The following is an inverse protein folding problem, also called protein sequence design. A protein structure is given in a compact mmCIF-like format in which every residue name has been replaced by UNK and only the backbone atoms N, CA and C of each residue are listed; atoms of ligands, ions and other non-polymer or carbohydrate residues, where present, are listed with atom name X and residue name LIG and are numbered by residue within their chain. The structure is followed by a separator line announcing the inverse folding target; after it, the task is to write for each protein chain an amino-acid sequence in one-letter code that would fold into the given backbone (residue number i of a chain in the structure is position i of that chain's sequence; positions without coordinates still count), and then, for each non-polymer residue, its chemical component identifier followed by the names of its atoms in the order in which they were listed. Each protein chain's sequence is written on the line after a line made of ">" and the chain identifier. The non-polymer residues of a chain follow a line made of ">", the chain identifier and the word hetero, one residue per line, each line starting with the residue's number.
data_IF_016354963354
#
_entry.id   IF_016354963354
#
_cell.length_a   1.000
_cell.length_b   1.000
_cell.length_c   1.000
_cell.angle_alpha   90.00
_cell.angle_beta   90.00
_cell.angle_gamma   90.00
#
_symmetry.space_group_name_H-M   'P 1'
#
loop_
_entity.id
_entity.type
_entity.pdbx_description
1 polymer ?
#
# COMPACT_ATOMS: atom_id res chain seq x y z
N UNK A 1 -43.91 33.40 14.52
CA UNK A 1 -43.78 33.30 15.36
C UNK A 1 -43.13 31.67 15.38
N UNK A 2 -42.90 31.40 15.44
CA UNK A 2 -42.80 30.61 15.29
C UNK A 2 -41.58 30.30 14.27
N UNK A 3 -41.72 30.12 14.13
CA UNK A 3 -40.47 29.71 12.93
C UNK A 3 -39.16 30.04 13.33
N UNK A 4 -39.21 29.90 14.14
CA UNK A 4 -37.73 29.67 14.26
C UNK A 4 -37.48 28.38 14.45
N UNK A 5 -38.13 28.21 15.08
CA UNK A 5 -37.63 26.69 15.17
C UNK A 5 -37.44 25.56 14.87
N UNK A 6 -37.60 26.06 13.63
CA UNK A 6 -37.07 25.28 12.63
C UNK A 6 -35.48 25.13 12.55
N UNK A 7 -35.45 26.44 13.11
CA UNK A 7 -33.61 26.30 12.70
C UNK A 7 -32.86 25.41 13.81
N UNK A 8 -33.41 24.96 14.49
CA UNK A 8 -32.76 24.17 15.25
C UNK A 8 -32.70 22.53 14.60
N UNK A 9 -33.83 22.47 14.14
CA UNK A 9 -34.07 21.31 13.42
C UNK A 9 -33.03 21.04 12.31
N UNK A 10 -32.50 22.09 11.60
CA UNK A 10 -31.62 21.88 10.83
C UNK A 10 -30.54 21.73 10.99
N UNK A 11 -30.15 22.77 11.93
CA UNK A 11 -28.22 22.32 12.94
C UNK A 11 -28.30 20.49 12.89
N UNK A 12 -29.26 19.77 13.38
CA UNK A 12 -28.97 18.51 13.46
C UNK A 12 -28.71 17.50 12.80
N UNK A 13 -29.39 17.87 11.66
CA UNK A 13 -28.90 17.25 10.20
C UNK A 13 -27.30 17.48 9.98
N UNK A 14 -27.30 18.69 9.56
CA UNK A 14 -25.96 19.22 9.34
C UNK A 14 -25.04 18.10 10.07
N UNK A 15 -25.26 18.09 11.54
CA UNK A 15 -24.05 17.05 12.46
C UNK A 15 -23.47 15.65 11.28
N UNK A 16 -24.52 15.21 11.25
CA UNK A 16 -24.87 13.91 10.87
C UNK A 16 -23.80 14.01 9.93
N UNK A 17 -23.85 14.55 8.85
CA UNK A 17 -23.30 14.22 7.37
C UNK A 17 -21.59 14.92 8.03
N UNK A 18 -21.42 15.15 8.52
CA UNK A 18 -20.08 15.22 9.54
C UNK A 18 -19.57 14.28 9.45
N UNK A 19 -20.32 12.91 10.18
CA UNK A 19 -19.88 11.99 10.54
C UNK A 19 -19.03 11.33 9.87
N UNK A 20 -20.48 11.28 8.62
CA UNK A 20 -19.78 10.46 7.72
C UNK A 20 -18.64 10.67 6.65
N UNK A 21 -18.55 12.07 6.59
CA UNK A 21 -17.30 12.20 5.98
C UNK A 21 -15.65 11.34 6.33
N UNK A 22 -15.88 11.38 8.12
CA UNK A 22 -15.03 11.00 8.79
C UNK A 22 -14.31 9.90 8.40
N UNK A 23 -15.43 8.33 7.97
CA UNK A 23 -15.64 7.43 8.22
C UNK A 23 -14.85 7.04 6.60
N UNK A 24 -14.82 7.56 5.65
CA UNK A 24 -14.10 7.13 4.91
C UNK A 24 -13.07 7.99 3.59
N UNK A 25 -12.26 7.20 3.25
CA UNK A 25 -11.52 8.27 2.25
C UNK A 25 -11.97 8.29 1.12
N UNK A 26 -11.45 9.37 -0.07
CA UNK A 26 -12.39 9.63 -1.22
C UNK A 26 -11.67 8.73 -1.79
N UNK A 27 -12.67 8.57 -3.14
CA UNK A 27 -11.62 7.39 -4.50
C UNK A 27 -11.04 8.48 -5.14
N UNK A 28 -9.53 7.91 -5.58
CA UNK A 28 -9.11 7.98 -6.13
C UNK A 28 -9.47 8.84 -7.62
N UNK A 29 -8.91 9.57 -8.28
CA UNK A 29 -9.51 9.91 -9.52
C UNK A 29 -9.16 9.35 -10.79
N UNK A 30 -9.72 8.84 -11.64
CA UNK A 30 -9.10 7.84 -12.71
C UNK A 30 -7.58 8.47 -13.12
N UNK A 31 -7.45 9.62 -13.39
CA UNK A 31 -6.12 9.98 -13.60
C UNK A 31 -5.16 9.46 -12.94
N UNK A 32 -5.41 9.36 -11.71
CA UNK A 32 -4.59 8.99 -10.62
C UNK A 32 -4.51 7.00 -10.34
N UNK A 33 -5.92 6.92 -10.43
CA UNK A 33 -5.68 5.39 -10.71
C UNK A 33 -4.63 4.98 -12.01
N UNK A 34 -4.59 5.70 -12.92
CA UNK A 34 -3.77 5.28 -14.62
C UNK A 34 -2.75 5.78 -13.77
N UNK A 35 -1.77 6.45 -13.45
CA UNK A 35 -0.61 7.52 -12.59
C UNK A 35 -0.29 6.22 -11.86
N UNK A 36 -1.20 5.86 -11.27
CA UNK A 36 -0.43 4.56 -10.06
C UNK A 36 -0.25 3.36 -10.63
N UNK A 37 -0.99 2.58 -11.66
CA UNK A 37 -1.10 1.79 -11.99
C UNK A 37 0.32 1.66 -13.15
N UNK A 38 0.34 2.31 -13.77
CA UNK A 38 2.02 2.53 -14.76
C UNK A 38 3.16 3.08 -13.70
N UNK A 39 2.94 3.29 -12.43
CA UNK A 39 3.82 3.39 -11.39
C UNK A 39 4.44 1.89 -10.82
N UNK A 40 3.44 1.24 -10.64
CA UNK A 40 3.12 0.01 -10.35
C UNK A 40 3.77 -0.76 -11.39
N UNK A 41 3.74 -0.75 -12.61
CA UNK A 41 4.15 -1.74 -13.79
C UNK A 41 5.64 -1.01 -13.56
N UNK A 42 6.09 0.03 -13.63
CA UNK A 42 7.32 0.49 -13.86
C UNK A 42 7.91 -0.35 -12.46
N UNK A 43 7.72 -0.29 -11.32
CA UNK A 43 8.41 -0.74 -10.25
C UNK A 43 8.32 -2.35 -10.43
N UNK A 44 7.39 -3.16 -11.13
CA UNK A 44 7.65 -4.34 -11.39
C UNK A 44 8.70 -4.50 -12.12
N UNK A 45 8.21 -4.01 -13.11
CA UNK A 45 9.52 -4.13 -13.80
C UNK A 45 10.79 -3.79 -13.71
N UNK A 46 10.97 -2.96 -12.60
CA UNK A 46 12.64 -3.13 -12.33
C UNK A 46 12.88 -3.74 -11.45
N UNK A 47 12.15 -4.07 -10.64
CA UNK A 47 12.61 -4.73 -9.40
C UNK A 47 12.69 -6.40 -10.58
N UNK A 48 11.81 -7.06 -11.30
CA UNK A 48 11.99 -8.35 -12.26
C UNK A 48 13.46 -8.12 -13.33
N UNK A 49 13.63 -6.52 -13.24
CA UNK A 49 14.70 -6.83 -14.15
C UNK A 49 16.25 -6.47 -13.24
N UNK A 50 16.05 -7.11 -12.03
CA UNK A 50 17.47 -7.06 -10.62
C UNK A 50 17.53 -8.93 -11.26
N UNK A 51 18.93 -8.67 -11.55
CA UNK A 51 19.40 -9.98 -12.24
C UNK A 51 20.78 -10.84 -10.96
N UNK A 52 20.40 -10.57 -10.01
CA UNK A 52 20.42 -10.82 -8.48
C UNK A 52 19.37 -11.60 -7.71
N UNK A 53 18.24 -10.98 -7.52
CA UNK A 53 16.61 -11.63 -6.64
C UNK A 53 15.82 -12.05 -7.51
N UNK A 54 15.95 -11.57 -8.70
CA UNK A 54 14.73 -11.80 -9.92
C UNK A 54 13.56 -11.26 -8.98
N UNK A 55 13.22 -10.85 -8.34
CA UNK A 55 11.85 -10.21 -7.52
C UNK A 55 10.12 -11.13 -7.98
N UNK A 56 10.50 -12.76 -7.54
CA UNK A 56 9.44 -13.58 -8.28
C UNK A 56 8.33 -12.96 -7.43
N UNK A 57 8.45 -13.04 -5.88
CA UNK A 57 6.95 -13.28 -5.23
C UNK A 57 7.02 -11.98 -4.47
N UNK A 58 7.42 -10.96 -5.13
CA UNK A 58 6.87 -9.51 -4.78
C UNK A 58 6.17 -8.81 -5.45
N UNK A 59 4.99 -8.39 -4.27
CA UNK A 59 3.72 -7.72 -5.33
C UNK A 59 3.71 -6.20 -5.10
N UNK A 60 3.60 -5.96 -6.10
CA UNK A 60 3.61 -4.27 -5.48
C UNK A 60 2.28 -3.62 -6.28
N UNK A 61 1.75 -2.11 -4.88
CA UNK A 61 0.62 -2.19 -5.24
C UNK A 61 1.28 -0.39 -5.25
N UNK A 62 0.70 0.80 -5.67
CA UNK A 62 0.78 2.10 -5.63
C UNK A 62 -0.49 2.52 -5.41
N UNK A 63 -0.47 3.48 -4.59
CA UNK A 63 -1.66 4.68 -4.37
C UNK A 63 -1.28 6.08 -3.83
N UNK A 64 -1.38 6.79 -4.69
CA UNK A 64 -1.06 7.82 -4.78
C UNK A 64 0.33 7.85 -4.48
N UNK A 65 1.21 7.06 -5.35
CA UNK A 65 2.31 7.38 -5.71
C UNK A 65 3.36 7.34 -4.53
N UNK A 66 2.60 6.12 -3.94
CA UNK A 66 2.85 5.28 -2.36
C UNK A 66 3.40 3.96 -2.53
N UNK A 67 4.38 3.19 -2.69
CA UNK A 67 4.75 2.30 -3.36
C UNK A 67 4.56 1.24 -2.40
N UNK A 68 3.64 0.23 -1.98
CA UNK A 68 3.76 -0.88 -1.21
C UNK A 68 4.31 -2.70 -2.08
N UNK A 69 5.36 -2.32 -0.73
CA UNK A 69 5.38 -3.64 -1.51
C UNK A 69 5.28 -5.22 -0.41
N UNK A 70 5.15 -6.38 -1.22
CA UNK A 70 4.37 -7.34 -0.48
C UNK A 70 5.05 -8.54 -0.82
N UNK A 71 4.38 -9.82 -0.24
CA UNK A 71 5.09 -10.94 -0.57
C UNK A 71 6.30 -11.31 0.11
N UNK A 72 7.38 -12.17 -0.74
CA UNK A 72 8.22 -12.67 -0.25
C UNK A 72 9.57 -12.54 -0.27
N UNK A 73 10.59 -12.63 0.09
CA UNK A 73 12.50 -12.11 -0.44
C UNK A 73 12.95 -13.33 0.41
N UNK A 74 14.12 -14.03 -0.25
CA UNK A 74 15.25 -14.91 0.29
C UNK A 74 15.73 -14.16 1.88
N UNK A 75 16.59 -13.03 1.51
CA UNK A 75 17.89 -12.29 2.74
C UNK A 75 17.00 -11.16 2.66
N UNK A 76 17.67 -10.56 3.77
CA UNK A 76 17.23 -9.15 3.73
C UNK A 76 18.20 -8.51 3.09
N UNK A 77 18.89 -8.74 2.39
CA UNK A 77 19.74 -7.79 1.71
C UNK A 77 18.85 -8.09 0.43
N UNK A 78 17.89 -8.85 0.26
CA UNK A 78 17.16 -8.79 -1.14
C UNK A 78 16.05 -8.07 -0.95
N UNK A 79 15.57 -7.79 0.85
CA UNK A 79 14.81 -6.90 1.06
C UNK A 79 15.19 -5.51 0.79
N UNK A 80 16.07 -4.88 1.21
CA UNK A 80 17.11 -3.68 1.24
C UNK A 80 16.78 -3.14 -0.75
N UNK A 81 17.04 -4.59 -1.15
CA UNK A 81 17.89 -3.94 -2.61
C UNK A 81 16.13 -4.26 -3.20
N UNK A 82 15.25 -4.26 -3.09
CA UNK A 82 13.65 -4.07 -3.56
C UNK A 82 13.59 -2.73 -2.72
N UNK A 83 13.60 -2.32 -1.83
CA UNK A 83 13.19 -0.82 -1.20
C UNK A 83 13.84 0.02 -2.11
N UNK A 84 15.25 -0.26 -1.93
CA UNK A 84 16.21 0.90 -2.91
C UNK A 84 15.80 0.57 -4.45
N UNK A 85 15.27 -0.10 -5.21
CA UNK A 85 14.69 -0.06 -6.49
C UNK A 85 13.79 1.19 -6.44
N UNK A 86 12.63 0.37 -5.90
CA UNK A 86 11.41 1.15 -5.78
C UNK A 86 11.55 2.21 -5.53
N UNK A 87 12.55 2.85 -5.14
CA UNK A 87 12.15 4.05 -4.30
C UNK A 87 12.65 5.04 -5.74
N UNK A 88 14.04 4.23 -6.46
CA UNK A 88 14.46 5.11 -7.53
C UNK A 88 13.72 5.18 -8.70
N UNK A 89 12.15 4.52 -8.66
CA UNK A 89 11.27 4.21 -9.76
C UNK A 89 10.63 6.20 -9.94
N UNK A 90 10.61 6.72 -10.99
CA UNK A 90 9.62 7.62 -11.54
C UNK A 90 8.11 7.50 -10.71
N UNK A 91 7.99 8.44 -9.65
CA UNK A 91 6.41 8.00 -9.71
C UNK A 91 6.37 8.06 -8.10
N UNK A 92 7.46 7.06 -7.69
CA UNK A 92 7.20 6.56 -6.52
C UNK A 92 7.29 7.73 -5.66
N UNK A 93 6.69 8.17 -4.53
CA UNK A 93 6.83 9.17 -3.46
C UNK A 93 7.63 8.66 -2.45
N UNK A 94 6.93 7.17 -1.50
CA UNK A 94 7.34 6.55 -0.55
C UNK A 94 7.22 5.21 -0.80
N UNK A 95 7.67 4.56 0.10
CA UNK A 95 8.10 2.96 -0.13
C UNK A 95 7.38 2.05 1.49
N UNK A 96 6.77 1.44 1.54
CA UNK A 96 5.99 1.14 2.34
C UNK A 96 6.36 -0.57 2.26
N UNK A 97 7.15 -1.48 3.09
CA UNK A 97 7.36 -2.60 3.14
C UNK A 97 6.88 -3.77 3.77
N UNK A 98 5.80 -4.67 3.37
CA UNK A 98 4.96 -5.43 4.47
C UNK A 98 6.14 -6.80 3.53
N UNK A 99 6.67 -6.86 3.18
CA UNK A 99 7.58 -8.08 2.69
C UNK A 99 8.07 -9.03 3.68
N UNK A 100 7.87 -10.53 3.36
CA UNK A 100 8.26 -11.00 4.44
C UNK A 100 9.76 -12.50 4.15
N UNK A 101 10.54 -12.64 5.40
CA UNK A 101 11.40 -13.27 4.84
C UNK A 101 11.07 -14.35 4.25
N UNK A 102 11.31 -15.36 3.88
CA UNK A 102 10.95 -16.96 3.08
C UNK A 102 11.54 -17.73 4.07
N UNK A 103 11.32 -18.42 5.18
CA UNK A 103 12.68 -18.76 5.58
C UNK A 103 12.43 -20.54 5.17
N UNK A 104 13.60 -21.09 4.57
CA UNK A 104 13.85 -22.09 3.72
C UNK A 104 13.74 -22.95 4.92
N UNK A 105 13.40 -24.05 4.74
CA UNK A 105 13.43 -25.11 5.60
C UNK A 105 12.49 -25.47 6.95
N UNK A 106 11.50 -24.13 6.91
CA UNK A 106 11.06 -24.31 7.51
C UNK A 106 9.60 -24.63 7.59
N UNK A 107 8.96 -25.23 6.46
CA UNK A 107 7.80 -25.20 5.73
C UNK A 107 7.47 -26.23 6.73
N UNK A 108 7.42 -26.81 6.97
CA UNK A 108 6.78 -28.28 7.54
C UNK A 108 6.95 -28.31 9.16
N UNK A 109 7.45 -27.65 9.89
CA UNK A 109 7.17 -27.50 11.18
C UNK A 109 6.87 -26.41 11.49
N UNK A 110 6.47 -25.76 10.66
CA UNK A 110 6.26 -24.80 11.79
C UNK A 110 5.95 -24.59 12.59
N UNK A 111 6.34 -25.09 13.65
CA UNK A 111 5.97 -24.79 14.88
C UNK A 111 7.59 -24.32 15.02
N UNK A 112 7.97 -25.12 14.78
CA UNK A 112 9.24 -25.09 15.99
C UNK A 112 9.77 -23.92 15.65
N UNK A 113 9.45 -23.63 14.78
CA UNK A 113 9.50 -22.29 14.47
C UNK A 113 10.05 -21.77 15.26
N UNK A 114 9.34 -21.44 16.06
CA UNK A 114 9.66 -20.65 16.38
C UNK A 114 10.94 -20.93 17.00
N UNK A 115 11.54 -21.54 17.52
CA UNK A 115 12.26 -21.52 17.52
C UNK A 115 13.41 -21.23 17.43
N UNK A 116 13.25 -21.15 16.74
CA UNK A 116 14.46 -21.17 16.56
C UNK A 116 15.32 -20.33 15.97
#
# INVERSE_FOLDING_TARGET
>A
MRLERKGGACAVLASAAVIVACASSPPRSPDQERADAATADRVSAALEADPIYYFRDVEVTVDYGVARLGGYVWTTDALYAAQRITRSVPGVTRVEDTMELERQGNRGGGDGAGSQ
#
